data_IF_941320982680
#
_entry.id   IF_941320982680
#
_cell.length_a   1.000
_cell.length_b   1.000
_cell.length_c   1.000
_cell.angle_alpha   90.00
_cell.angle_beta   90.00
_cell.angle_gamma   90.00
#
_symmetry.space_group_name_H-M   'P 1'
#
loop_
_entity.id
_entity.type
_entity.pdbx_description
1 polymer ?
#
# COMPACT_ATOMS: atom_id res chain seq x y z
N UNK A 1 -28.47 3.98 0.93
CA UNK A 1 -27.28 5.73 0.70
C UNK A 1 -26.73 5.32 2.25
N UNK A 2 -24.92 5.49 2.02
CA UNK A 2 -24.38 5.38 2.93
C UNK A 2 -24.17 6.89 3.85
N UNK A 3 -24.02 6.78 4.67
CA UNK A 3 -23.81 7.85 5.91
C UNK A 3 -22.76 8.85 5.81
N UNK A 4 -23.14 10.01 6.65
CA UNK A 4 -21.92 11.10 6.81
C UNK A 4 -21.04 11.05 7.07
N UNK A 5 -19.37 10.65 5.96
CA UNK A 5 -18.44 10.16 7.05
C UNK A 5 -18.45 11.87 8.29
N UNK A 6 -18.28 11.54 9.51
CA UNK A 6 -17.78 12.40 10.95
C UNK A 6 -16.80 13.08 10.14
N UNK A 7 -17.03 14.93 10.23
CA UNK A 7 -15.81 15.59 10.17
C UNK A 7 -14.52 15.21 10.88
N UNK A 8 -13.66 14.47 10.47
CA UNK A 8 -12.63 13.77 11.36
C UNK A 8 -11.63 15.23 11.98
N UNK A 9 -10.96 15.28 13.15
CA UNK A 9 -10.41 16.28 13.95
C UNK A 9 -9.46 17.02 12.82
N UNK A 10 -9.21 18.04 13.34
CA UNK A 10 -8.33 18.81 12.61
C UNK A 10 -6.60 19.04 12.91
N UNK A 11 -6.27 17.45 13.67
CA UNK A 11 -5.17 17.27 13.96
C UNK A 11 -5.04 15.90 14.22
N UNK A 12 -3.61 15.89 14.24
CA UNK A 12 -3.74 13.84 14.47
C UNK A 12 -3.86 13.18 15.67
N UNK A 13 -4.35 12.29 16.19
CA UNK A 13 -4.08 11.86 17.39
C UNK A 13 -3.33 11.00 17.57
N UNK A 14 -2.91 10.91 18.90
CA UNK A 14 -1.85 9.50 19.20
C UNK A 14 -1.21 8.54 18.07
N UNK A 15 -2.02 8.19 18.15
CA UNK A 15 -2.12 6.67 17.16
C UNK A 15 -1.97 7.37 15.52
N UNK A 16 -2.59 8.05 15.29
CA UNK A 16 -2.52 9.11 13.88
C UNK A 16 -0.74 9.43 13.59
N UNK A 17 -0.14 10.08 14.92
CA UNK A 17 1.29 10.51 14.68
C UNK A 17 2.40 9.99 14.75
N UNK A 18 1.75 8.67 15.58
CA UNK A 18 3.18 7.57 15.03
C UNK A 18 2.90 6.68 14.00
N UNK A 19 1.57 6.69 13.48
CA UNK A 19 1.55 6.39 12.12
C UNK A 19 2.07 6.95 10.74
N UNK A 20 2.08 8.26 11.19
CA UNK A 20 2.57 9.91 10.61
C UNK A 20 3.86 9.31 10.15
N UNK A 21 4.46 8.91 11.62
CA UNK A 21 6.26 8.71 12.00
C UNK A 21 6.54 7.48 11.18
N UNK A 22 6.01 6.64 10.92
CA UNK A 22 5.97 5.25 10.42
C UNK A 22 5.52 5.09 8.81
N UNK A 23 5.00 5.97 8.47
CA UNK A 23 4.84 6.06 7.14
C UNK A 23 5.69 5.64 6.16
N UNK A 24 6.57 6.79 5.70
CA UNK A 24 7.75 6.37 4.90
C UNK A 24 8.20 5.64 4.99
N UNK A 25 8.71 4.42 6.00
CA UNK A 25 9.08 3.07 5.82
C UNK A 25 8.39 2.22 5.45
N UNK A 26 6.74 2.36 5.57
CA UNK A 26 6.17 1.47 5.28
C UNK A 26 5.92 1.77 3.72
N UNK A 27 5.53 3.06 3.00
CA UNK A 27 5.63 3.07 1.81
C UNK A 27 7.43 2.76 1.07
N UNK A 28 8.00 2.73 1.48
CA UNK A 28 9.35 2.03 1.14
C UNK A 28 9.51 0.79 0.90
N UNK A 29 8.99 0.07 2.71
CA UNK A 29 8.87 -1.11 2.25
C UNK A 29 7.65 -1.99 1.11
N UNK A 30 6.38 -1.38 1.18
CA UNK A 30 5.63 -1.51 0.29
C UNK A 30 5.94 -1.70 -1.46
N UNK A 31 6.99 -0.53 -1.26
CA UNK A 31 7.33 0.01 -2.74
C UNK A 31 8.32 -1.54 -2.68
N UNK A 32 9.64 -1.55 -2.09
CA UNK A 32 10.09 -2.76 -2.35
C UNK A 32 9.30 -3.93 -2.74
N UNK A 33 8.19 -4.55 -1.77
CA UNK A 33 7.80 -5.67 -2.30
C UNK A 33 7.02 -5.31 -3.37
N UNK A 34 6.77 -4.38 -3.66
CA UNK A 34 6.35 -4.47 -5.18
C UNK A 34 7.29 -4.59 -6.66
N UNK A 35 8.38 -4.25 -6.06
CA UNK A 35 9.23 -3.78 -7.05
C UNK A 35 10.08 -5.18 -7.19
N UNK A 36 10.26 -6.02 -6.15
CA UNK A 36 10.85 -7.39 -5.98
C UNK A 36 9.07 -8.69 -7.01
N UNK A 37 7.77 -7.98 -7.01
CA UNK A 37 6.85 -9.16 -7.02
C UNK A 37 7.17 -8.74 -8.49
N UNK A 38 7.39 -7.68 -9.29
CA UNK A 38 7.77 -7.40 -10.51
C UNK A 38 8.75 -8.21 -11.39
N UNK A 39 9.76 -8.08 -10.47
CA UNK A 39 11.23 -8.48 -10.86
C UNK A 39 11.17 -10.40 -10.96
N UNK A 40 9.78 -11.19 -10.07
CA UNK A 40 9.26 -12.06 -9.79
C UNK A 40 8.43 -12.78 -10.97
N UNK A 41 7.98 -11.50 -12.04
CA UNK A 41 7.20 -11.69 -12.64
C UNK A 41 8.18 -12.15 -13.83
N UNK A 42 9.30 -11.63 -14.00
CA UNK A 42 10.29 -11.85 -15.13
C UNK A 42 11.06 -12.73 -15.29
N UNK A 43 10.77 -13.67 -14.04
CA UNK A 43 11.70 -14.78 -14.07
C UNK A 43 11.23 -15.98 -15.42
N UNK A 44 11.78 -16.52 -16.65
CA UNK A 44 11.30 -17.67 -17.30
C UNK A 44 10.63 -18.78 -17.02
N UNK A 45 11.03 -19.54 -16.17
CA UNK A 45 10.06 -20.47 -14.76
C UNK A 45 8.53 -20.14 -15.00
N UNK A 46 8.40 -18.93 -14.48
CA UNK A 46 7.20 -18.66 -13.97
C UNK A 46 6.34 -18.10 -15.40
N UNK A 47 6.60 -17.83 -16.19
CA UNK A 47 6.31 -18.00 -18.09
C UNK A 47 5.57 -18.87 -18.01
N UNK A 48 6.51 -20.35 -17.84
CA UNK A 48 6.18 -21.35 -18.15
C UNK A 48 4.98 -22.30 -17.51
N UNK A 49 4.73 -21.80 -15.96
CA UNK A 49 3.66 -22.56 -15.69
C UNK A 49 2.78 -21.68 -14.93
N UNK A 50 1.74 -22.10 -15.30
CA UNK A 50 0.55 -21.36 -15.54
C UNK A 50 -0.14 -20.81 -13.54
N UNK A 51 0.23 -21.98 -13.56
CA UNK A 51 -0.07 -22.06 -11.63
C UNK A 51 1.14 -20.84 -10.65
N UNK A 52 1.79 -21.08 -11.26
CA UNK A 52 2.85 -20.18 -10.46
C UNK A 52 2.97 -18.87 -11.11
N UNK A 53 2.26 -18.54 -12.61
CA UNK A 53 1.77 -17.40 -13.16
C UNK A 53 1.06 -16.63 -12.19
N UNK A 54 -0.33 -17.23 -12.42
CA UNK A 54 -1.26 -16.35 -11.37
C UNK A 54 -1.17 -16.26 -9.83
N UNK A 55 -0.19 -17.26 -9.13
CA UNK A 55 0.30 -16.35 -8.03
C UNK A 55 0.80 -15.77 -7.52
N UNK A 56 1.92 -15.47 -8.72
CA UNK A 56 2.81 -14.26 -9.05
C UNK A 56 2.17 -13.13 -9.21
N UNK A 57 1.02 -12.99 -10.30
CA UNK A 57 0.30 -11.49 -10.66
C UNK A 57 -0.90 -11.38 -9.45
N UNK A 58 -1.17 -12.71 -8.49
CA UNK A 58 -1.96 -12.01 -7.42
C UNK A 58 -0.99 -11.76 -6.48
N UNK A 59 -0.28 -11.83 -6.26
CA UNK A 59 0.57 -11.05 -5.48
C UNK A 59 1.20 -9.90 -5.73
N UNK A 60 1.29 -9.90 -6.74
CA UNK A 60 1.83 -8.43 -7.42
C UNK A 60 0.26 -7.31 -7.29
N UNK A 61 -0.67 -7.84 -7.59
CA UNK A 61 -1.86 -7.16 -7.61
C UNK A 61 -1.87 -6.64 -6.28
N UNK A 62 -1.69 -7.68 -5.09
CA UNK A 62 -1.87 -7.11 -3.65
C UNK A 62 -0.80 -6.13 -2.90
N UNK A 63 0.65 -6.44 -3.47
CA UNK A 63 1.64 -5.46 -3.56
C UNK A 63 0.98 -4.02 -3.88
N UNK A 64 0.53 -3.86 -5.27
CA UNK A 64 0.40 -2.55 -5.81
C UNK A 64 -0.48 -1.48 -4.85
N UNK A 65 -1.82 -2.80 -4.55
CA UNK A 65 -3.15 -2.23 -3.66
C UNK A 65 -2.31 -1.67 -2.73
N UNK A 66 -1.54 -2.31 -1.84
CA UNK A 66 -0.77 -1.96 -0.49
C UNK A 66 -0.34 -0.45 -0.44
N UNK A 67 0.24 -0.46 -1.68
CA UNK A 67 1.12 1.24 -2.15
C UNK A 67 0.07 1.81 -2.05
N UNK A 68 -0.94 1.59 -2.90
CA UNK A 68 -1.62 2.44 -3.10
C UNK A 68 -2.68 2.86 -2.07
N UNK A 69 -2.81 1.84 -0.93
CA UNK A 69 -3.59 2.59 0.04
C UNK A 69 -2.53 3.16 1.12
N UNK A 70 -1.28 2.95 1.46
CA UNK A 70 -0.71 3.91 2.21
C UNK A 70 -0.19 4.74 1.48
N UNK A 71 -0.50 5.05 0.26
CA UNK A 71 -0.71 6.77 -0.57
C UNK A 71 -1.36 7.26 0.19
N UNK A 72 -2.91 6.60 -0.23
CA UNK A 72 -4.37 7.14 -0.31
C UNK A 72 -4.03 7.73 1.81
N UNK A 73 -3.99 6.75 2.53
CA UNK A 73 -3.67 7.26 4.02
C UNK A 73 -2.65 8.02 4.64
N UNK A 74 -1.77 8.10 3.88
CA UNK A 74 -0.45 9.10 3.64
C UNK A 74 -1.45 10.99 3.62
N UNK A 75 -2.07 10.95 2.31
CA UNK A 75 -2.71 12.12 1.82
C UNK A 75 -3.96 12.93 3.31
N UNK A 76 -4.38 11.39 3.90
CA UNK A 76 -5.82 11.56 4.87
C UNK A 76 -4.91 11.96 6.25
N UNK A 77 -3.48 11.66 6.45
CA UNK A 77 -3.07 12.11 7.55
C UNK A 77 -2.28 13.55 7.17
N UNK A 78 -2.05 13.78 5.92
CA UNK A 78 -1.30 15.02 5.35
C UNK A 78 -2.09 16.12 5.61
N UNK A 79 -3.41 15.82 4.86
CA UNK A 79 -4.83 17.11 5.52
C UNK A 79 -4.77 17.34 7.27
N UNK A 80 -4.32 16.43 8.27
CA UNK A 80 -4.26 16.71 9.56
C UNK A 80 -3.46 17.51 10.23
N UNK A 81 -2.41 16.94 9.25
CA UNK A 81 -1.09 17.93 9.46
C UNK A 81 -0.84 19.26 9.60
N UNK A 82 -1.68 19.50 7.90
CA UNK A 82 -1.79 21.41 7.42
C UNK A 82 -2.66 22.04 8.15
#
# INVERSE_FOLDING_TARGET
EPAPAKAAPKRLGYLEQREWDQMEDKVLAAEDALARAQEAMDDPGVASNPKALQERLAALTVAQAEVERLYARWAELEEKVR
#
